data_IF_493454853932
#
_entry.id   IF_493454853932
#
_cell.length_a   1.000
_cell.length_b   1.000
_cell.length_c   1.000
_cell.angle_alpha   90.00
_cell.angle_beta   90.00
_cell.angle_gamma   90.00
#
_symmetry.space_group_name_H-M   'P 1'
#
loop_
_entity.id
_entity.type
_entity.pdbx_description
1 polymer ?
#
# COMPACT_ATOMS: atom_id res chain seq x y z
N UNK A 1 33.93 -25.56 -34.39
CA UNK A 1 33.82 -25.96 -32.88
C UNK A 1 34.20 -24.85 -32.23
N UNK A 2 35.26 -23.42 -33.01
CA UNK A 2 35.29 -22.77 -32.13
C UNK A 2 33.99 -21.56 -31.66
N UNK A 3 33.35 -21.57 -32.43
CA UNK A 3 32.06 -20.37 -33.07
C UNK A 3 30.88 -20.98 -31.85
N UNK A 4 30.59 -22.24 -31.61
CA UNK A 4 29.84 -22.78 -30.89
C UNK A 4 30.37 -22.57 -29.16
N UNK A 5 31.62 -22.24 -29.33
CA UNK A 5 31.78 -22.34 -27.79
C UNK A 5 31.94 -20.44 -27.38
N UNK A 6 32.17 -19.95 -28.03
CA UNK A 6 32.01 -18.64 -28.27
C UNK A 6 30.26 -18.03 -28.07
N UNK A 7 29.05 -18.75 -28.77
CA UNK A 7 28.41 -18.38 -28.58
C UNK A 7 27.68 -18.82 -26.97
N UNK A 8 28.11 -19.82 -26.70
CA UNK A 8 27.71 -20.22 -25.38
C UNK A 8 28.14 -19.44 -24.26
N UNK A 9 29.25 -18.79 -24.47
CA UNK A 9 29.95 -17.77 -23.37
C UNK A 9 29.21 -16.63 -24.07
N UNK A 10 29.01 -16.38 -24.51
CA UNK A 10 27.74 -15.19 -24.70
C UNK A 10 26.72 -15.03 -24.47
N UNK A 11 26.09 -16.55 -24.59
CA UNK A 11 24.34 -16.56 -23.99
C UNK A 11 24.59 -16.76 -22.28
N UNK A 12 26.17 -16.90 -22.46
CA UNK A 12 25.72 -17.05 -20.33
C UNK A 12 25.80 -15.96 -19.59
N UNK A 13 26.71 -14.86 -19.97
CA UNK A 13 26.94 -13.79 -19.92
C UNK A 13 25.74 -13.24 -20.04
N UNK A 14 25.16 -13.22 -21.09
CA UNK A 14 23.49 -12.65 -21.49
C UNK A 14 22.31 -12.80 -20.63
N UNK A 15 22.36 -14.22 -19.99
CA UNK A 15 21.58 -14.95 -19.30
C UNK A 15 21.93 -14.46 -17.42
N UNK A 16 22.97 -14.60 -17.29
CA UNK A 16 23.85 -13.94 -16.47
C UNK A 16 22.98 -12.60 -15.89
N UNK A 17 23.35 -11.54 -16.97
CA UNK A 17 22.90 -10.15 -16.99
C UNK A 17 21.23 -9.61 -16.58
N UNK A 18 20.49 -10.84 -17.19
CA UNK A 18 19.30 -10.38 -17.16
C UNK A 18 18.73 -11.05 -15.78
N UNK A 19 19.30 -12.26 -15.31
CA UNK A 19 19.55 -12.57 -13.25
C UNK A 19 19.03 -11.08 -12.86
N UNK A 20 20.83 -10.89 -13.06
CA UNK A 20 21.12 -9.54 -11.89
C UNK A 20 19.93 -8.14 -12.29
N UNK A 21 19.50 -7.96 -13.31
CA UNK A 21 18.65 -6.81 -13.08
C UNK A 21 17.02 -7.53 -12.58
N UNK A 22 16.99 -8.27 -12.53
CA UNK A 22 15.87 -9.29 -12.21
C UNK A 22 15.71 -9.04 -10.09
N UNK A 23 16.69 -9.31 -9.94
CA UNK A 23 17.19 -9.58 -8.51
C UNK A 23 16.74 -8.22 -8.24
N UNK A 24 18.00 -6.71 -9.00
CA UNK A 24 17.63 -5.75 -8.36
C UNK A 24 16.26 -5.15 -8.57
N UNK A 25 15.50 -5.43 -9.74
CA UNK A 25 14.23 -5.17 -9.79
C UNK A 25 13.12 -6.11 -8.01
N UNK A 26 13.28 -6.64 -8.22
CA UNK A 26 13.03 -7.36 -6.78
C UNK A 26 13.34 -6.97 -5.52
N UNK A 27 14.75 -6.48 -5.65
CA UNK A 27 14.83 -5.65 -4.35
C UNK A 27 14.17 -4.33 -3.87
N UNK A 28 14.12 -3.93 -5.13
CA UNK A 28 13.66 -2.65 -5.26
C UNK A 28 11.90 -2.68 -4.86
N UNK A 29 11.45 -3.81 -5.03
CA UNK A 29 9.74 -4.05 -5.01
C UNK A 29 9.72 -3.99 -3.54
N UNK A 30 10.83 -4.94 -3.07
CA UNK A 30 10.88 -5.07 -1.54
C UNK A 30 11.32 -4.54 -0.41
N UNK A 31 11.53 -3.28 -1.14
CA UNK A 31 12.25 -2.22 -0.25
C UNK A 31 11.40 -1.32 0.44
N UNK A 32 11.50 -0.38 1.47
CA UNK A 32 10.48 -0.14 2.28
C UNK A 32 10.05 1.18 1.80
N UNK A 33 8.75 1.90 1.53
CA UNK A 33 8.06 2.64 1.15
C UNK A 33 8.57 3.63 1.58
N UNK A 34 8.99 4.50 -0.05
CA UNK A 34 9.69 6.39 0.43
C UNK A 34 9.20 7.48 0.67
N UNK A 35 8.86 8.47 1.36
CA UNK A 35 8.15 9.65 2.18
C UNK A 35 7.22 9.72 0.68
N UNK A 36 8.47 9.97 -0.46
CA UNK A 36 6.70 10.56 -1.49
C UNK A 36 5.83 9.34 -2.41
N UNK A 37 6.13 7.67 -2.51
CA UNK A 37 5.42 6.98 -2.14
C UNK A 37 4.66 7.00 -1.26
N UNK A 38 4.86 7.05 -0.05
CA UNK A 38 3.41 7.15 0.97
C UNK A 38 2.89 8.33 0.85
N UNK A 39 3.11 9.31 0.50
CA UNK A 39 2.18 11.04 0.24
C UNK A 39 1.19 10.42 -1.06
N UNK A 40 1.81 9.88 -1.91
CA UNK A 40 1.47 9.63 -3.24
C UNK A 40 0.04 8.78 -2.70
N UNK A 41 0.29 7.41 -2.16
CA UNK A 41 -0.51 6.09 -1.54
C UNK A 41 -1.62 6.98 -1.27
N UNK A 42 -1.55 8.15 0.07
CA UNK A 42 -2.70 9.08 1.09
C UNK A 42 -3.37 9.14 0.11
N UNK A 43 -2.73 10.43 -0.92
CA UNK A 43 -3.59 11.23 -1.84
C UNK A 43 -4.35 10.23 -2.34
N UNK A 44 -4.21 8.91 -3.31
CA UNK A 44 -5.02 8.48 -3.54
C UNK A 44 -6.02 7.68 -3.09
N UNK A 45 -5.66 7.49 -1.83
CA UNK A 45 -6.76 6.55 -0.90
C UNK A 45 -7.89 7.39 -0.38
N UNK A 46 -7.22 8.92 -0.39
CA UNK A 46 -8.58 10.03 0.25
C UNK A 46 -9.51 10.16 -1.24
N UNK A 47 -8.68 10.84 -2.27
CA UNK A 47 -9.21 10.92 -3.42
C UNK A 47 -10.48 10.06 -3.79
N UNK A 48 -10.01 8.19 -3.58
CA UNK A 48 -10.84 7.47 -3.56
C UNK A 48 -11.66 7.34 -2.80
N UNK A 49 -11.69 7.26 -1.74
CA UNK A 49 -12.44 7.21 -0.61
C UNK A 49 -13.42 7.97 0.19
N UNK A 50 -12.93 9.55 -0.82
CA UNK A 50 -13.94 10.46 -0.43
C UNK A 50 -15.23 11.08 -0.14
N UNK A 51 -16.07 9.83 -0.82
CA UNK A 51 -18.08 9.93 -0.22
C UNK A 51 -17.81 8.81 1.29
N UNK A 52 -17.11 8.33 1.61
CA UNK A 52 -17.00 7.86 3.01
C UNK A 52 -17.13 8.75 4.16
N UNK A 53 -16.38 10.04 3.79
CA UNK A 53 -16.48 10.64 4.98
C UNK A 53 -18.00 11.50 5.15
N UNK A 54 -18.57 11.18 3.87
CA UNK A 54 -20.14 11.77 3.85
C UNK A 54 -21.10 10.70 4.30
N UNK A 55 -20.51 9.55 4.70
CA UNK A 55 -21.32 8.28 5.41
C UNK A 55 -21.57 7.10 4.02
N UNK A 56 -21.22 7.56 2.79
CA UNK A 56 -21.44 7.22 1.46
C UNK A 56 -20.52 5.36 2.25
N UNK A 57 -21.22 4.37 1.14
CA UNK A 57 -20.51 2.70 0.80
C UNK A 57 -18.89 3.23 0.37
N UNK A 58 -17.83 2.30 1.24
CA UNK A 58 -17.07 2.64 -0.21
C UNK A 58 -17.10 2.45 -1.49
N UNK A 59 -16.55 2.75 -2.55
CA UNK A 59 -16.50 2.36 -3.83
C UNK A 59 -15.76 1.23 -4.65
N UNK A 60 -15.56 0.25 -5.47
CA UNK A 60 -15.06 -0.46 -5.72
C UNK A 60 -13.69 -0.03 -5.89
N UNK A 61 -13.49 1.34 -5.84
CA UNK A 61 -11.90 1.90 -6.17
C UNK A 61 -11.08 1.95 -4.81
N UNK A 62 -11.99 2.66 -4.26
CA UNK A 62 -11.85 2.88 -2.72
C UNK A 62 -11.49 1.93 -2.09
N UNK A 63 -12.18 0.84 -1.90
CA UNK A 63 -12.14 -1.00 -1.46
C UNK A 63 -10.20 -1.27 -2.22
N UNK A 64 -9.91 -1.09 -3.39
CA UNK A 64 -8.92 -1.28 -3.95
C UNK A 64 -7.91 -0.75 -3.19
N UNK A 65 -7.95 1.09 -2.70
CA UNK A 65 -6.83 1.20 -2.27
C UNK A 65 -6.94 1.09 -0.90
N UNK A 66 -7.75 0.64 -0.19
CA UNK A 66 -7.60 0.37 1.41
C UNK A 66 -6.96 -0.87 1.25
N UNK A 67 -7.44 -2.02 0.27
CA UNK A 67 -6.33 -3.32 0.31
C UNK A 67 -5.19 -3.01 0.23
N UNK A 68 -4.80 -2.51 -0.95
CA UNK A 68 -3.47 -1.63 -0.86
C UNK A 68 -2.63 -0.74 -0.39
N UNK A 69 -2.71 -0.63 0.45
CA UNK A 69 -2.33 0.60 1.26
C UNK A 69 -1.55 0.39 2.38
N UNK A 70 -0.36 1.01 3.00
CA UNK A 70 0.39 0.20 4.23
C UNK A 70 -0.14 1.52 5.03
N UNK A 71 0.01 0.87 6.03
CA UNK A 71 -0.49 1.06 7.72
C UNK A 71 0.68 2.26 7.86
N UNK A 72 2.26 1.97 7.83
CA UNK A 72 3.32 3.01 7.65
C UNK A 72 3.09 3.97 7.30
N UNK A 73 2.31 4.14 6.03
CA UNK A 73 1.87 5.33 5.36
C UNK A 73 0.67 6.08 5.61
N UNK A 74 -0.16 5.34 6.45
CA UNK A 74 -1.27 6.58 6.80
C UNK A 74 -1.64 6.74 8.41
N UNK A 75 -1.27 5.65 9.13
CA UNK A 75 -1.20 6.21 10.65
C UNK A 75 -0.30 6.88 11.15
N UNK A 76 0.38 7.47 10.55
CA UNK A 76 1.41 8.81 11.12
C UNK A 76 0.75 9.85 10.62
N UNK A 77 -0.26 9.70 9.65
CA UNK A 77 -1.05 11.22 9.46
C UNK A 77 -2.30 11.06 10.32
N UNK A 78 -2.66 10.50 10.37
CA UNK A 78 -3.98 10.48 11.70
C UNK A 78 -3.54 11.01 12.82
N UNK A 79 -3.95 12.51 12.50
CA UNK A 79 -3.61 13.51 13.28
C UNK A 79 -4.71 13.62 14.65
N UNK A 80 -4.42 14.26 15.87
CA UNK A 80 -5.82 14.69 16.24
C UNK A 80 -7.06 15.25 15.72
N UNK A 81 -6.97 16.15 14.55
CA UNK A 81 -7.88 16.68 13.69
C UNK A 81 -8.65 15.80 12.57
N UNK A 82 -7.73 14.78 12.27
CA UNK A 82 -8.72 13.67 11.24
C UNK A 82 -8.88 12.74 12.26
N UNK A 83 -8.77 12.60 13.48
CA UNK A 83 -9.08 11.51 14.56
C UNK A 83 -10.38 11.83 15.04
N UNK A 84 -10.62 13.27 14.96
CA UNK A 84 -12.14 13.70 14.90
C UNK A 84 -13.16 13.69 14.03
N UNK A 85 -12.85 13.91 13.04
CA UNK A 85 -13.40 13.64 11.65
C UNK A 85 -13.64 12.16 11.50
N UNK A 86 -13.18 11.45 11.78
CA UNK A 86 -13.26 9.48 11.77
C UNK A 86 -14.20 9.53 13.42
N UNK A 87 -14.02 10.11 14.02
CA UNK A 87 -14.83 10.07 15.44
C UNK A 87 -16.23 10.38 15.31
N UNK A 88 -16.66 11.75 14.46
CA UNK A 88 -17.81 12.09 14.26
C UNK A 88 -18.51 10.90 13.14
N UNK A 89 -17.62 10.48 12.43
CA UNK A 89 -18.03 9.26 11.36
C UNK A 89 -18.93 8.17 12.31
N UNK A 90 -18.01 7.81 13.44
CA UNK A 90 -17.74 6.62 14.29
C UNK A 90 -16.96 5.66 14.21
N UNK A 91 -15.51 5.51 14.43
CA UNK A 91 -14.34 4.47 14.87
C UNK A 91 -15.00 3.34 14.19
N UNK A 92 -15.78 2.48 14.82
CA UNK A 92 -16.63 1.43 14.44
C UNK A 92 -16.98 1.04 12.85
N UNK A 93 -17.69 1.97 11.96
CA UNK A 93 -18.35 2.34 11.37
C UNK A 93 -16.96 2.49 10.36
N UNK A 94 -15.87 3.13 10.36
CA UNK A 94 -15.07 2.94 10.03
C UNK A 94 -14.16 1.67 9.52
N UNK A 95 -14.31 1.40 10.06
CA UNK A 95 -13.68 -0.53 10.17
C UNK A 95 -14.22 -1.00 9.65
N UNK A 96 -15.46 -1.36 10.05
CA UNK A 96 -16.93 -2.19 9.39
C UNK A 96 -16.43 -1.45 7.57
N UNK A 97 -16.00 -0.92 7.66
CA UNK A 97 -16.32 -0.03 6.32
C UNK A 97 -14.70 -0.82 5.62
N UNK A 98 -13.60 -0.71 6.23
CA UNK A 98 -12.44 -1.42 5.88
C UNK A 98 -12.52 -2.85 5.74
N UNK A 99 -13.15 -3.37 7.13
CA UNK A 99 -13.07 -5.07 6.90
C UNK A 99 -14.19 -5.62 5.46
N UNK A 100 -15.41 -4.38 5.13
CA UNK A 100 -15.84 -4.27 4.00
C UNK A 100 -15.35 -4.82 2.73
N UNK A 101 -14.33 -4.01 2.68
CA UNK A 101 -13.36 -3.78 1.16
C UNK A 101 -12.73 -5.30 1.66
N UNK A 102 -12.60 -6.22 2.25
CA UNK A 102 -12.02 -7.33 2.56
C UNK A 102 -10.31 -6.85 2.95
N UNK A 103 -10.36 -5.85 4.46
CA UNK A 103 -8.97 -5.91 4.74
C UNK A 103 -9.27 -5.77 6.52
N UNK A 104 -8.30 -6.73 7.02
CA UNK A 104 -8.72 -6.90 8.33
C UNK A 104 -7.67 -5.77 9.07
N UNK A 105 -8.90 -5.62 10.51
CA UNK A 105 -8.38 -4.54 10.91
C UNK A 105 -8.05 -5.14 12.54
N UNK A 106 -6.77 -5.10 13.05
CA UNK A 106 -6.62 -5.97 14.41
C UNK A 106 -7.09 -5.20 15.41
N UNK A 107 -7.80 -5.46 15.86
CA UNK A 107 -8.40 -5.08 17.90
C UNK A 107 -7.33 -4.38 18.50
N UNK A 108 -7.96 -3.17 18.98
CA UNK A 108 -6.88 -2.39 20.17
C UNK A 108 -5.67 -1.72 19.35
N UNK A 109 -6.02 -1.47 18.41
CA UNK A 109 -4.54 -0.98 17.24
C UNK A 109 -4.76 0.28 17.29
N UNK A 110 -3.24 0.61 17.59
CA UNK A 110 -2.92 2.57 17.27
C UNK A 110 -3.08 3.19 16.55
N UNK A 111 -3.38 3.61 15.22
CA UNK A 111 -3.39 4.26 14.28
C UNK A 111 -3.76 5.94 14.28
N UNK A 112 -2.05 6.20 14.79
CA UNK A 112 -2.08 7.68 15.09
C UNK A 112 -2.49 8.19 16.00
N UNK A 113 -3.32 8.99 15.92
CA UNK A 113 -4.15 9.49 17.14
C UNK A 113 -5.50 8.68 17.72
N UNK A 114 -5.95 7.34 17.05
CA UNK A 114 -7.00 7.10 17.05
C UNK A 114 -7.03 5.51 17.22
N UNK A 115 -7.31 4.62 18.02
CA UNK A 115 -7.27 3.16 18.54
C UNK A 115 -8.96 3.14 18.19
N UNK A 116 -8.58 1.14 16.98
CA UNK A 116 -9.66 0.61 17.34
C UNK A 116 -10.01 -0.63 18.29
N UNK A 117 -11.15 -0.45 18.23
CA UNK A 117 -12.46 -1.14 19.53
C UNK A 117 -11.77 -2.40 19.48
#
# INVERSE_FOLDING_TARGET
MMRSMRGSVVVMVVVAAVVVCSWGNVQMASADTSPSQCKEERNLLVNACRPVIYGRSPSANCCQRVRVSHVECVCPYVTPKTASIIGAIGVDNVVKKIEGCGRTVPRKFKCGSITTP
#
